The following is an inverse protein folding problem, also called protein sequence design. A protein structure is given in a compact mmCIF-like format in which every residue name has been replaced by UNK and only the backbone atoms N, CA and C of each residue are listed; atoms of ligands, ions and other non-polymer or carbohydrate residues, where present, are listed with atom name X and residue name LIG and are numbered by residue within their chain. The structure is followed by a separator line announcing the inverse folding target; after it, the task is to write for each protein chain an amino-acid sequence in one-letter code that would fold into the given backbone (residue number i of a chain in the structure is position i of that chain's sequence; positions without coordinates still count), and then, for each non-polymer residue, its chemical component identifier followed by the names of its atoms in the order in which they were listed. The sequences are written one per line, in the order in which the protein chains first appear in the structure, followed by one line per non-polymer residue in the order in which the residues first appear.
data_IF_921746282946
#
_entry.id   IF_921746282946
#
_cell.length_a   1.000
_cell.length_b   1.000
_cell.length_c   1.000
_cell.angle_alpha   90.00
_cell.angle_beta   90.00
_cell.angle_gamma   90.00
#
_symmetry.space_group_name_H-M   'P 1'
#
loop_
_entity.id
_entity.type
_entity.pdbx_description
1 polymer ?
#
# COMPACT_ATOMS: atom_id res chain seq x y z
N UNK A 1 34.82 -1.13 -19.71
CA UNK A 1 33.23 -1.33 -19.47
C UNK A 1 32.34 -1.82 -19.93
N UNK A 2 31.84 -2.72 -19.14
CA UNK A 2 30.45 -3.84 -19.41
C UNK A 2 29.62 -2.99 -19.85
N UNK A 3 28.73 -2.91 -20.51
CA UNK A 3 27.53 -1.65 -20.55
C UNK A 3 26.71 -2.57 -19.92
N UNK A 4 25.95 -1.87 -19.05
CA UNK A 4 24.70 -2.51 -18.31
C UNK A 4 23.06 -3.10 -18.68
N UNK A 5 23.10 -4.00 -18.57
CA UNK A 5 22.27 -4.63 -19.21
C UNK A 5 21.18 -3.50 -19.17
N UNK A 6 20.61 -2.75 -20.37
CA UNK A 6 19.32 -2.40 -20.20
C UNK A 6 18.03 -2.11 -19.77
N UNK A 7 17.89 -3.83 -19.80
CA UNK A 7 16.34 -4.27 -19.05
C UNK A 7 16.99 -4.38 -17.97
N UNK A 8 17.59 -4.53 -16.72
CA UNK A 8 18.00 -4.48 -15.18
C UNK A 8 18.28 -2.87 -15.39
N UNK A 9 18.91 -1.86 -15.99
CA UNK A 9 18.70 -0.69 -16.08
C UNK A 9 17.72 0.13 -15.72
N UNK A 10 16.51 -0.36 -16.99
CA UNK A 10 14.71 0.29 -16.87
C UNK A 10 14.12 -0.70 -15.65
N UNK A 11 14.62 -1.62 -14.88
CA UNK A 11 13.60 -2.43 -14.21
C UNK A 11 14.32 -1.86 -12.78
N UNK A 12 15.57 -1.49 -12.21
CA UNK A 12 16.35 -0.86 -11.34
C UNK A 12 15.64 0.95 -11.63
N UNK A 13 15.31 1.48 -12.06
CA UNK A 13 15.20 2.82 -12.54
C UNK A 13 13.51 2.77 -12.43
N UNK A 14 12.71 1.76 -13.30
CA UNK A 14 11.60 1.85 -12.71
C UNK A 14 11.12 1.73 -10.86
N UNK A 15 11.56 0.92 -10.44
CA UNK A 15 11.66 0.28 -9.14
C UNK A 15 11.98 1.26 -7.96
N UNK A 16 12.97 2.06 -8.45
CA UNK A 16 13.30 3.61 -7.79
C UNK A 16 12.46 4.87 -7.49
N UNK A 17 11.74 5.04 -9.31
CA UNK A 17 10.45 5.92 -8.98
C UNK A 17 9.73 5.76 -8.38
N UNK A 18 9.10 4.28 -8.28
CA UNK A 18 7.77 4.20 -7.44
C UNK A 18 8.12 4.44 -6.21
N UNK A 19 9.37 3.43 -5.52
CA UNK A 19 9.25 3.73 -4.34
C UNK A 19 9.21 5.01 -4.00
N UNK A 20 10.19 6.09 -4.74
CA UNK A 20 10.11 7.62 -4.38
C UNK A 20 8.81 8.00 -4.47
N UNK A 21 8.06 7.41 -5.70
CA UNK A 21 6.34 8.41 -5.72
C UNK A 21 5.55 7.15 -4.08
N UNK A 22 5.79 6.40 -3.64
CA UNK A 22 5.14 5.99 -2.71
C UNK A 22 5.62 6.58 -1.62
N UNK A 23 6.97 7.07 -0.99
CA UNK A 23 7.36 7.47 -0.14
C UNK A 23 7.12 9.37 0.04
N UNK A 24 6.53 9.93 -1.05
CA UNK A 24 6.28 11.26 -1.28
C UNK A 24 4.84 11.01 -1.03
N UNK A 25 4.15 10.08 -1.62
CA UNK A 25 2.79 9.66 -1.07
C UNK A 25 2.26 9.81 0.09
N UNK A 26 3.01 9.05 1.07
CA UNK A 26 3.22 8.56 2.91
C UNK A 26 3.75 10.10 2.95
N UNK A 27 4.71 10.67 2.83
CA UNK A 27 4.80 12.36 3.68
C UNK A 27 4.25 13.13 3.37
N UNK A 28 3.70 13.00 2.24
CA UNK A 28 2.60 14.09 1.93
C UNK A 28 1.37 14.01 2.53
N UNK A 29 0.64 12.25 2.70
CA UNK A 29 -0.22 12.69 3.53
C UNK A 29 -0.54 12.79 5.19
N UNK A 30 1.15 12.77 5.63
CA UNK A 30 1.22 12.70 6.77
C UNK A 30 1.63 13.85 7.35
N UNK A 31 2.59 14.56 6.68
CA UNK A 31 2.69 16.04 6.81
C UNK A 31 2.16 17.56 5.98
N UNK A 32 2.03 16.65 4.73
CA UNK A 32 1.08 18.08 4.23
C UNK A 32 -0.39 18.37 4.61
N UNK A 33 -1.13 19.44 3.85
CA UNK A 33 -2.40 19.60 4.21
C UNK A 33 -3.28 18.44 2.76
N UNK A 34 -4.83 17.71 3.46
CA UNK A 34 -5.47 17.28 2.23
C UNK A 34 -5.19 18.00 1.01
N UNK A 35 -4.92 17.28 -0.11
CA UNK A 35 -4.93 17.50 -1.69
C UNK A 35 -6.29 18.40 -1.94
N UNK A 36 -6.09 19.83 -2.18
CA UNK A 36 -7.68 20.25 -3.05
C UNK A 36 -7.03 21.20 -4.33
N UNK A 37 -7.35 21.14 -5.19
CA UNK A 37 -7.16 21.65 -6.42
C UNK A 37 -7.43 23.10 -6.59
N UNK A 38 -8.33 23.44 -5.76
CA UNK A 38 -8.26 25.18 -5.51
C UNK A 38 -7.47 25.44 -5.32
N UNK A 39 -6.13 24.92 -3.93
CA UNK A 39 -5.55 25.49 -3.28
C UNK A 39 -4.23 24.88 -3.20
N UNK A 40 -3.80 23.92 -4.17
CA UNK A 40 -2.81 22.89 -4.14
C UNK A 40 -1.99 23.35 -4.68
N UNK A 41 -1.57 24.72 -5.65
CA UNK A 41 -0.67 25.93 -6.14
C UNK A 41 0.35 26.69 -5.39
N UNK A 42 -0.54 26.62 -3.80
CA UNK A 42 -0.57 27.61 -2.87
C UNK A 42 -0.22 27.02 -1.34
N UNK A 43 -0.85 25.74 -1.34
CA UNK A 43 -0.58 24.65 0.38
C UNK A 43 0.66 24.47 0.08
N UNK A 44 1.77 24.24 1.04
CA UNK A 44 2.76 24.02 1.23
C UNK A 44 2.64 22.47 1.53
N UNK A 45 3.07 21.85 0.90
CA UNK A 45 3.32 20.13 1.52
C UNK A 45 4.56 20.10 2.34
N UNK A 46 5.44 19.37 1.27
CA UNK A 46 6.73 18.42 1.74
C UNK A 46 7.76 19.06 1.04
N UNK A 47 9.28 19.05 1.66
CA UNK A 47 10.27 18.98 0.48
C UNK A 47 10.33 18.30 -0.81
N UNK A 48 10.96 18.54 -1.65
CA UNK A 48 11.42 17.70 -3.09
C UNK A 48 12.58 17.52 -2.81
N UNK A 49 13.02 16.73 -2.60
CA UNK A 49 14.51 16.15 -3.62
C UNK A 49 14.49 14.67 -4.33
N UNK A 50 14.79 15.60 -5.32
CA UNK A 50 14.90 14.51 -7.09
C UNK A 50 16.27 14.64 -6.86
N UNK A 51 17.17 15.09 -6.61
CA UNK A 51 18.70 14.80 -6.81
C UNK A 51 19.52 13.48 -6.10
N UNK A 52 20.29 12.80 -6.39
CA UNK A 52 20.95 12.34 -5.31
C UNK A 52 21.89 12.90 -4.88
N UNK A 53 22.53 14.07 -5.22
CA UNK A 53 23.61 14.99 -5.03
C UNK A 53 23.33 14.77 -3.01
N UNK A 54 24.29 15.04 -2.36
CA UNK A 54 23.87 14.87 -0.54
C UNK A 54 24.42 16.55 -0.57
N UNK A 55 23.99 16.90 -0.36
CA UNK A 55 24.16 18.65 0.35
C UNK A 55 23.61 18.94 1.97
N UNK A 56 24.25 19.71 2.13
CA UNK A 56 23.99 20.19 3.73
C UNK A 56 23.20 21.69 3.74
N UNK A 57 22.04 21.32 2.21
CA UNK A 57 21.04 22.52 1.93
C UNK A 57 19.74 22.22 2.84
N UNK A 58 19.29 23.54 3.47
CA UNK A 58 17.79 23.31 3.55
C UNK A 58 16.72 23.35 2.31
N UNK A 59 16.22 22.62 2.53
CA UNK A 59 15.52 22.24 1.46
C UNK A 59 13.71 23.12 1.90
N UNK A 60 13.38 24.21 1.41
CA UNK A 60 12.01 24.30 1.40
C UNK A 60 10.94 23.46 1.04
N UNK A 61 9.99 23.64 1.92
CA UNK A 61 8.46 22.94 1.39
C UNK A 61 7.77 23.49 0.13
N UNK A 62 7.75 22.31 -0.98
CA UNK A 62 6.94 22.65 -2.07
C UNK A 62 5.68 22.51 -2.07
N UNK A 63 4.86 23.04 -2.85
CA UNK A 63 3.50 22.94 -3.13
C UNK A 63 2.79 21.38 -2.93
N UNK A 64 1.56 21.44 -2.88
CA UNK A 64 0.90 20.05 -3.03
C UNK A 64 1.00 19.94 -4.84
N UNK A 65 0.57 20.81 -5.60
CA UNK A 65 0.92 20.44 -6.76
C UNK A 65 2.28 20.09 -6.99
N UNK A 66 3.44 20.60 -6.80
CA UNK A 66 4.53 20.24 -7.25
C UNK A 66 4.90 18.78 -6.68
N UNK A 67 4.33 18.25 -5.11
CA UNK A 67 5.06 17.11 -5.28
C UNK A 67 3.51 16.15 -5.56
N UNK A 68 2.24 16.49 -5.71
CA UNK A 68 1.78 15.05 -6.72
C UNK A 68 2.13 15.14 -7.76
N UNK A 69 2.49 16.14 -8.81
CA UNK A 69 2.80 16.27 -9.88
C UNK A 69 4.44 15.38 -10.25
N UNK A 70 5.23 15.42 -9.10
CA UNK A 70 6.08 14.37 -9.26
C UNK A 70 6.00 13.27 -8.91
N UNK A 71 4.94 12.70 -8.08
CA UNK A 71 4.28 11.33 -7.94
C UNK A 71 3.83 10.73 -9.40
N UNK A 72 2.99 11.28 -10.13
CA UNK A 72 2.65 11.63 -11.53
C UNK A 72 3.80 11.26 -12.36
N UNK A 73 4.51 11.67 -12.38
CA UNK A 73 5.76 11.55 -13.64
C UNK A 73 6.51 10.41 -13.12
N UNK A 74 6.82 10.05 -12.00
CA UNK A 74 7.46 9.03 -11.60
C UNK A 74 6.34 7.83 -12.11
N UNK A 75 5.54 7.94 -11.57
CA UNK A 75 4.47 6.74 -11.28
C UNK A 75 4.45 6.37 -13.03
N UNK A 76 4.25 7.53 -13.99
CA UNK A 76 3.77 6.98 -15.24
C UNK A 76 4.92 6.65 -16.12
N UNK A 77 6.35 7.24 -15.72
CA UNK A 77 7.92 6.60 -16.27
C UNK A 77 7.88 5.39 -15.89
N UNK A 78 7.51 4.63 -14.18
CA UNK A 78 7.57 3.61 -13.29
C UNK A 78 6.57 2.34 -14.31
N UNK A 79 5.55 2.80 -14.90
CA UNK A 79 4.47 1.67 -15.79
C UNK A 79 5.45 1.35 -16.99
N UNK A 80 5.64 2.66 -17.76
CA UNK A 80 6.89 2.03 -19.02
C UNK A 80 7.87 1.60 -18.74
N UNK A 81 8.73 1.63 -17.83
CA UNK A 81 10.35 0.79 -17.39
C UNK A 81 9.67 -0.35 -17.07
N UNK A 82 8.67 -0.97 -16.09
CA UNK A 82 8.38 -2.18 -15.63
C UNK A 82 7.40 -2.90 -16.40
N UNK A 83 7.34 -2.58 -17.76
CA UNK A 83 6.38 -3.10 -18.61
C UNK A 83 7.20 -4.56 -19.42
N UNK A 84 6.52 -5.54 -18.99
CA UNK A 84 6.89 -7.00 -19.39
C UNK A 84 8.18 -7.39 -18.17
N UNK A 85 8.66 -6.45 -17.40
CA UNK A 85 9.37 -7.21 -15.94
C UNK A 85 8.35 -8.47 -15.61
N UNK A 86 9.63 -9.63 -15.29
CA UNK A 86 9.34 -10.43 -13.83
C UNK A 86 9.49 -10.10 -13.00
N UNK A 87 8.41 -10.25 -12.22
CA UNK A 87 8.32 -9.98 -10.73
C UNK A 87 8.73 -11.75 -9.89
N UNK A 88 9.59 -11.44 -9.62
CA UNK A 88 10.54 -12.79 -9.17
C UNK A 88 10.11 -12.54 -7.37
N UNK A 89 9.35 -11.83 -6.55
CA UNK A 89 8.72 -11.78 -5.42
C UNK A 89 7.76 -10.53 -5.44
N UNK A 90 6.75 -10.90 -4.42
CA UNK A 90 5.77 -9.94 -3.98
C UNK A 90 6.87 -8.68 -3.48
N UNK A 91 7.95 -8.50 -2.66
CA UNK A 91 8.78 -7.82 -2.26
C UNK A 91 9.40 -6.61 -3.04
N UNK A 92 9.14 -7.22 -4.71
CA UNK A 92 9.66 -5.82 -5.42
C UNK A 92 8.45 -5.35 -6.46
N UNK A 93 8.70 -4.20 -6.51
CA UNK A 93 7.27 -3.41 -7.39
C UNK A 93 7.50 -4.61 -8.81
N UNK A 94 6.42 -4.18 -9.68
CA UNK A 94 5.78 -4.59 -10.85
C UNK A 94 5.15 -3.32 -11.65
N UNK A 95 4.89 -3.41 -12.49
CA UNK A 95 4.05 -2.84 -13.50
C UNK A 95 2.97 -2.34 -12.87
N UNK A 96 1.97 -3.50 -12.70
CA UNK A 96 0.57 -3.35 -11.98
C UNK A 96 0.55 -2.78 -10.98
N UNK A 97 1.21 -2.65 -9.70
CA UNK A 97 1.89 -1.70 -8.67
C UNK A 97 1.69 -0.10 -8.96
N UNK A 98 2.91 -0.15 -10.00
CA UNK A 98 2.85 1.06 -10.62
C UNK A 98 1.14 1.58 -10.77
N UNK A 99 0.62 1.19 -11.62
CA UNK A 99 -0.69 1.36 -12.20
C UNK A 99 -1.62 1.42 -10.97
N UNK A 100 -1.53 0.70 -9.79
CA UNK A 100 -2.81 1.47 -8.36
C UNK A 100 -2.10 2.35 -7.73
N UNK A 101 -0.63 2.58 -7.55
CA UNK A 101 -1.10 3.40 -6.51
C UNK A 101 -1.13 4.33 -7.89
N UNK A 102 -0.23 4.80 -9.09
CA UNK A 102 -1.22 5.98 -10.17
C UNK A 102 -2.69 6.19 -10.13
N UNK A 103 -3.20 5.09 -9.97
CA UNK A 103 -4.71 5.80 -9.69
C UNK A 103 -4.95 5.77 -8.56
N UNK A 104 -4.35 5.74 -7.20
CA UNK A 104 -4.67 6.24 -5.50
C UNK A 104 -4.30 7.52 -5.39
N UNK A 105 -3.06 8.20 -6.24
CA UNK A 105 -2.54 9.56 -6.44
C UNK A 105 -3.62 10.29 -7.34
N UNK A 106 -4.05 9.70 -8.40
CA UNK A 106 -5.07 10.56 -9.23
C UNK A 106 -6.84 10.78 -8.15
N UNK A 107 -6.66 9.79 -7.74
CA UNK A 107 -8.02 9.37 -7.17
C UNK A 107 -7.58 10.57 -5.87
N UNK A 108 -6.46 11.05 -5.17
CA UNK A 108 -6.51 12.31 -4.35
C UNK A 108 -6.45 13.48 -4.64
N UNK A 109 -6.07 13.62 -5.69
CA UNK A 109 -5.74 14.65 -7.18
C UNK A 109 -7.41 15.19 -7.42
N UNK A 110 -8.37 14.30 -7.17
CA UNK A 110 -9.62 14.47 -7.47
C UNK A 110 -9.88 14.38 -9.27
N UNK A 111 -8.57 13.80 -9.57
CA UNK A 111 -8.55 12.80 -11.45
C UNK A 111 -9.61 11.68 -11.26
N UNK A 112 -10.74 11.81 -11.26
CA UNK A 112 -11.12 10.45 -11.48
C UNK A 112 -11.33 9.69 -12.56
N UNK A 113 -11.45 9.96 -13.92
CA UNK A 113 -11.46 9.97 -14.99
C UNK A 113 -9.65 9.18 -15.22
N UNK A 114 -8.52 9.58 -14.85
CA UNK A 114 -7.36 9.06 -14.55
C UNK A 114 -7.28 7.73 -13.88
N UNK A 115 -7.64 8.41 -12.65
CA UNK A 115 -7.63 7.25 -11.58
C UNK A 115 -8.40 5.87 -12.16
N UNK A 116 -9.88 6.27 -12.52
CA UNK A 116 -10.40 4.92 -12.97
C UNK A 116 -9.29 4.48 -14.64
N UNK A 117 -9.20 5.42 -15.52
CA UNK A 117 -8.16 3.95 -16.54
C UNK A 117 -6.78 3.52 -16.09
N UNK A 118 -6.23 4.29 -15.56
CA UNK A 118 -4.92 3.46 -14.18
C UNK A 118 -5.79 2.20 -13.33
N UNK A 119 -6.92 2.17 -12.84
CA UNK A 119 -7.43 1.03 -12.16
C UNK A 119 -7.47 -0.01 -13.44
N UNK A 120 -8.54 0.17 -14.26
CA UNK A 120 -8.75 -0.76 -15.71
C UNK A 120 -7.40 -1.40 -16.10
N UNK A 121 -6.22 -0.57 -16.14
CA UNK A 121 -4.88 -0.94 -16.68
C UNK A 121 -4.50 -2.05 -15.63
N UNK A 122 -4.60 -1.59 -14.29
CA UNK A 122 -4.18 -2.60 -13.21
C UNK A 122 -5.02 -3.81 -13.63
N UNK A 123 -6.29 -3.65 -13.36
CA UNK A 123 -7.11 -4.87 -13.87
C UNK A 123 -6.80 -5.87 -14.87
N UNK A 124 -6.34 -5.00 -15.86
CA UNK A 124 -6.10 -6.25 -16.97
C UNK A 124 -5.30 -6.84 -16.86
N UNK A 125 -4.37 -6.72 -15.98
CA UNK A 125 -3.76 -8.16 -15.45
C UNK A 125 -4.49 -9.13 -14.69
N UNK A 126 -4.38 -10.43 -15.54
CA UNK A 126 -5.03 -11.54 -14.79
C UNK A 126 -4.22 -12.67 -13.57
N UNK A 127 -3.47 -12.26 -13.93
CA UNK A 127 -2.47 -12.77 -12.86
C UNK A 127 -2.86 -12.33 -11.23
N UNK A 128 -3.47 -11.35 -10.97
CA UNK A 128 -4.40 -10.72 -9.74
C UNK A 128 -5.61 -10.96 -9.81
N UNK A 129 -6.52 -11.27 -8.51
CA UNK A 129 -7.70 -11.46 -8.61
C UNK A 129 -7.98 -11.35 -7.00
N UNK A 130 -9.31 -10.73 -6.86
CA UNK A 130 -10.00 -11.04 -5.70
C UNK A 130 -9.76 -12.81 -4.99
N UNK A 131 -9.23 -12.34 -3.89
CA UNK A 131 -9.63 -14.26 -2.88
C UNK A 131 -11.60 -14.23 -3.01
N UNK A 132 -11.93 -15.45 -3.13
CA UNK A 132 -12.99 -15.77 -2.52
C UNK A 132 -13.30 -15.75 -1.29
N UNK A 133 -13.78 -14.99 -0.62
CA UNK A 133 -14.15 -15.70 0.51
C UNK A 133 -15.25 -16.86 1.11
N UNK A 134 -15.62 -17.36 0.19
CA UNK A 134 -16.73 -18.58 0.34
C UNK A 134 -15.56 -19.66 0.66
N UNK A 135 -14.39 -19.66 0.15
CA UNK A 135 -13.55 -20.71 0.29
C UNK A 135 -12.44 -20.54 1.36
N UNK A 136 -12.94 -19.67 2.45
CA UNK A 136 -12.03 -19.14 3.30
C UNK A 136 -11.89 -20.28 4.39
N UNK A 137 -10.79 -21.13 5.28
CA UNK A 137 -11.38 -21.71 5.98
C UNK A 137 -10.20 -21.37 7.44
N UNK A 138 -9.96 -20.59 7.07
CA UNK A 138 -9.30 -19.58 8.75
C UNK A 138 -7.80 -19.48 8.25
N UNK A 139 -7.09 -18.58 9.03
CA UNK A 139 -5.39 -18.12 9.21
C UNK A 139 -5.53 -16.72 8.57
N UNK A 140 -4.67 -16.27 7.99
CA UNK A 140 -5.15 -15.03 7.54
C UNK A 140 -5.98 -14.74 6.25
N UNK A 141 -6.76 -13.45 6.34
CA UNK A 141 -7.34 -13.48 4.90
C UNK A 141 -6.56 -12.88 3.82
N UNK A 142 -5.42 -11.86 4.30
CA UNK A 142 -4.24 -11.64 3.29
C UNK A 142 -3.21 -11.73 3.90
N UNK A 143 -2.03 -12.43 3.35
CA UNK A 143 -0.65 -12.85 3.38
C UNK A 143 0.16 -12.68 2.17
N UNK A 144 1.13 -12.94 1.76
CA UNK A 144 2.06 -12.30 0.95
C UNK A 144 1.29 -13.05 -0.51
N UNK A 145 1.32 -14.46 -0.19
CA UNK A 145 1.26 -15.26 -1.69
C UNK A 145 -0.24 -15.38 -1.74
N UNK A 146 -1.72 -14.17 -1.09
CA UNK A 146 -2.83 -14.36 -1.31
C UNK A 146 -2.69 -13.30 -2.88
N UNK A 147 -3.67 -13.92 -3.73
CA UNK A 147 -4.06 -13.45 -4.98
C UNK A 147 -4.35 -12.03 -5.20
N UNK A 148 -4.96 -11.82 -4.62
CA UNK A 148 -4.55 -10.05 -4.22
C UNK A 148 -3.53 -9.18 -4.56
N UNK A 149 -2.45 -10.03 -3.44
CA UNK A 149 -1.21 -8.90 -3.23
C UNK A 149 -0.12 -8.67 -4.39
N UNK A 150 0.05 -7.92 -4.57
CA UNK A 150 0.34 -7.16 -5.91
C UNK A 150 2.44 -7.11 -5.59
N UNK A 151 2.16 -5.92 -4.53
CA UNK A 151 3.42 -5.47 -4.02
C UNK A 151 2.84 -5.29 -2.38
N UNK A 152 4.26 -6.27 -1.67
CA UNK A 152 4.45 -5.51 -0.30
C UNK A 152 4.94 -5.17 0.13
N UNK A 153 5.64 -4.61 1.56
CA UNK A 153 7.01 -4.25 2.56
C UNK A 153 6.97 -5.70 3.52
N UNK A 154 8.28 -6.23 3.60
CA UNK A 154 8.27 -7.03 4.60
C UNK A 154 7.94 -7.28 5.48
N UNK A 155 7.60 -6.14 6.07
CA UNK A 155 7.14 -5.83 7.81
C UNK A 155 5.97 -5.87 7.92
N UNK A 156 4.83 -6.55 8.23
CA UNK A 156 3.21 -5.91 8.19
C UNK A 156 3.10 -5.11 9.98
N UNK A 157 3.36 -3.93 9.15
CA UNK A 157 3.20 -3.29 10.86
C UNK A 157 1.91 -3.20 11.24
N UNK A 158 1.18 -3.54 10.62
CA UNK A 158 -0.71 -3.39 10.82
C UNK A 158 -1.00 -4.91 11.73
N UNK A 159 0.16 -5.75 11.31
CA UNK A 159 -0.11 -7.33 12.27
C UNK A 159 0.51 -6.89 13.61
N UNK A 160 1.30 -6.29 13.71
CA UNK A 160 2.29 -5.51 15.00
C UNK A 160 1.53 -5.03 15.73
N UNK A 161 0.73 -3.86 15.20
CA UNK A 161 0.20 -2.92 16.02
C UNK A 161 -1.95 -3.72 16.51
N UNK A 162 -2.24 -4.07 15.74
CA UNK A 162 -3.22 -4.81 16.11
C UNK A 162 -3.23 -6.55 16.00
N UNK A 163 -2.04 -7.51 16.08
CA UNK A 163 -1.34 -8.60 16.62
C UNK A 163 -1.90 -8.71 18.14
N UNK A 164 -2.08 -9.62 18.94
CA UNK A 164 -1.59 -9.99 20.11
C UNK A 164 -0.36 -9.39 20.56
N UNK A 165 -0.32 -8.73 22.02
CA UNK A 165 0.70 -8.40 22.33
C UNK A 165 0.91 -8.88 23.73
N UNK A 166 2.26 -9.78 23.73
CA UNK A 166 1.92 -11.13 25.20
C UNK A 166 2.52 -9.92 26.19
N UNK A 167 1.42 -10.00 27.47
CA UNK A 167 1.57 -8.83 28.28
C UNK A 167 1.44 -9.72 30.05
N UNK A 168 1.95 -9.67 30.75
CA UNK A 168 1.81 -10.76 32.09
C UNK A 168 1.03 -11.95 31.89
N UNK A 169 1.79 -12.61 30.87
CA UNK A 169 1.22 -14.06 30.76
C UNK A 169 0.24 -14.01 29.71
N UNK A 170 -0.37 -13.06 29.26
CA UNK A 170 -1.60 -13.29 28.54
C UNK A 170 -1.50 -12.66 27.21
N UNK A 171 -2.17 -13.20 26.03
CA UNK A 171 -2.28 -12.36 24.86
C UNK A 171 -3.54 -11.47 24.90
N UNK A 172 -2.99 -10.24 24.96
CA UNK A 172 -3.99 -8.85 24.31
C UNK A 172 -3.35 -8.79 23.16
N UNK A 173 -4.99 -7.87 22.81
CA UNK A 173 -4.77 -6.79 21.76
C UNK A 173 -4.22 -5.54 21.73
N UNK A 174 -4.13 -4.74 21.25
CA UNK A 174 -4.32 -2.99 21.94
C UNK A 174 -4.95 -2.70 21.31
N UNK A 175 -5.77 -3.06 20.69
CA UNK A 175 -6.92 -2.37 20.19
C UNK A 175 -8.29 -3.70 19.58
N UNK A 176 -9.10 -3.00 19.85
CA UNK A 176 -10.51 -3.82 19.67
C UNK A 176 -11.41 -3.12 18.95
N UNK A 177 -11.91 -3.52 17.74
CA UNK A 177 -13.10 -3.04 17.02
C UNK A 177 -14.26 -2.38 17.31
N UNK A 178 -14.44 -0.82 17.06
CA UNK A 178 -16.05 -1.01 17.78
C UNK A 178 -16.70 -1.40 17.30
N UNK A 179 -17.90 -1.76 18.53
CA UNK A 179 -19.11 -2.37 18.46
C UNK A 179 -19.87 -1.87 16.95
N UNK A 180 -19.73 -0.42 16.86
CA UNK A 180 -20.91 0.02 15.83
C UNK A 180 -20.07 -0.25 13.93
N UNK A 181 -18.71 -0.52 14.18
CA UNK A 181 -18.29 -0.89 13.08
C UNK A 181 -18.53 -2.56 12.73
N UNK A 182 -18.50 -3.16 13.79
CA UNK A 182 -19.26 -5.15 14.29
C UNK A 182 -20.66 -4.94 13.06
N UNK A 183 -21.13 -3.97 13.93
CA UNK A 183 -23.07 -3.88 13.60
C UNK A 183 -23.10 -3.05 12.15
N UNK A 184 -22.19 -2.58 11.70
CA UNK A 184 -22.26 -2.45 10.28
C UNK A 184 -22.17 -3.39 9.46
N UNK A 185 -21.51 -4.67 9.25
CA UNK A 185 -21.80 -5.56 8.69
C UNK A 185 -23.22 -6.69 8.60
N UNK A 186 -23.53 -6.59 7.57
CA UNK A 186 -24.48 -7.73 7.32
C UNK A 186 -24.19 -9.18 7.81
N UNK A 187 -25.22 -10.14 8.88
CA UNK A 187 -24.91 -11.42 9.42
C UNK A 187 -24.37 -12.42 8.01
N UNK A 188 -24.44 -11.99 6.72
CA UNK A 188 -24.20 -13.06 5.93
C UNK A 188 -22.64 -12.53 5.87
N UNK A 189 -22.68 -10.70 5.73
CA UNK A 189 -20.96 -10.37 5.61
C UNK A 189 -20.22 -11.61 5.27
N UNK A 190 -19.23 -12.32 4.44
CA UNK A 190 -18.08 -13.08 4.78
C UNK A 190 -16.70 -12.12 6.02
N UNK A 191 -16.89 -10.73 5.49
CA UNK A 191 -15.54 -10.09 6.11
C UNK A 191 -15.69 -10.60 7.42
N UNK A 192 -16.70 -10.28 8.13
CA UNK A 192 -16.94 -10.54 9.45
C UNK A 192 -16.70 -11.60 9.94
N UNK A 193 -16.49 -12.67 9.31
CA UNK A 193 -15.51 -13.77 9.79
C UNK A 193 -14.16 -13.90 9.55
N UNK A 194 -14.22 -13.49 8.39
CA UNK A 194 -12.49 -13.77 7.40
C UNK A 194 -11.86 -12.64 8.62
N UNK A 195 -11.97 -11.17 8.77
CA UNK A 195 -11.50 -10.04 9.14
C UNK A 195 -11.70 -9.94 10.72
N UNK A 196 -12.33 -10.97 11.23
CA UNK A 196 -12.47 -10.15 12.63
C UNK A 196 -12.59 -11.79 13.57
N UNK A 197 -12.22 -11.75 14.70
CA UNK A 197 -12.41 -12.75 15.72
C UNK A 197 -12.73 -11.89 17.03
N UNK A 198 -13.70 -12.74 17.18
CA UNK A 198 -14.38 -12.05 18.64
C UNK A 198 -13.03 -12.80 19.76
N UNK A 199 -12.90 -12.21 21.14
CA UNK A 199 -12.34 -12.28 22.03
C UNK A 199 -13.16 -13.26 22.74
N UNK A 200 -12.98 -14.75 22.92
CA UNK A 200 -13.46 -15.83 23.66
C UNK A 200 -13.15 -15.62 25.32
N UNK A 201 -12.01 -14.91 25.75
CA UNK A 201 -10.98 -15.20 26.88
C UNK A 201 -10.66 -13.88 28.05
N UNK A 202 -10.94 -13.13 27.29
CA UNK A 202 -9.71 -11.47 28.24
C UNK A 202 -11.06 -10.73 28.13
N UNK A 203 -12.30 -10.23 27.16
CA UNK A 203 -13.44 -9.28 27.78
C UNK A 203 -13.64 -9.40 26.26
N UNK A 204 -15.26 -8.62 25.98
CA UNK A 204 -15.89 -8.81 25.23
C UNK A 204 -15.64 -8.02 24.08
N UNK A 205 -15.93 -8.32 22.53
CA UNK A 205 -15.33 -7.37 21.48
C UNK A 205 -14.24 -8.28 20.80
N UNK A 206 -14.41 -7.27 19.14
CA UNK A 206 -13.73 -8.44 18.54
C UNK A 206 -12.09 -7.64 17.93
N UNK A 207 -11.31 -7.84 17.51
CA UNK A 207 -10.18 -7.78 16.91
C UNK A 207 -10.22 -8.21 15.24
N UNK A 208 -9.29 -6.92 14.82
CA UNK A 208 -8.91 -7.18 13.62
C UNK A 208 -8.07 -8.29 13.03
N UNK A 209 -8.04 -8.88 12.39
CA UNK A 209 -6.99 -10.73 11.98
C UNK A 209 -6.76 -10.61 10.64
N UNK A 210 -7.56 -9.85 9.56
CA UNK A 210 -7.20 -9.72 8.35
C UNK A 210 -5.64 -10.13 8.06
N UNK A 211 -4.84 -9.52 8.68
CA UNK A 211 -3.83 -9.71 8.23
C UNK A 211 -2.59 -10.34 9.36
N UNK A 212 -2.35 -11.45 10.17
CA UNK A 212 -1.54 -12.17 10.68
C UNK A 212 -0.21 -12.00 10.66
N UNK A 213 0.89 -12.12 11.71
CA UNK A 213 1.91 -12.71 11.46
C UNK A 213 1.52 -14.12 11.84
N UNK A 214 1.18 -14.43 10.87
CA UNK A 214 1.88 -16.00 10.41
C UNK A 214 3.17 -16.75 10.95
N UNK A 215 3.28 -17.00 12.00
CA UNK A 215 5.22 -18.33 11.95
C UNK A 215 5.10 -19.19 10.56
N UNK A 216 5.87 -18.40 9.82
CA UNK A 216 5.97 -19.77 9.08
C UNK A 216 6.71 -20.41 9.30
N UNK A 217 6.74 -21.49 10.36
CA UNK A 217 7.32 -22.19 10.31
C UNK A 217 6.92 -23.44 11.72
N UNK A 218 6.35 -23.87 11.57
CA UNK A 218 5.67 -24.85 12.05
C UNK A 218 4.27 -25.74 11.56
N UNK A 219 4.95 -26.87 10.46
CA UNK A 219 3.91 -27.39 10.42
C UNK A 219 4.68 -29.19 10.95
#
# INVERSE_FOLDING_TARGET
KQGDDPQICNRVEGEARFLRAQYYFFLANLYGRPYCKATATTDLCIPLKTSEDIYMDYFSRATSSAVYGQMVEDLQRATVLLRGTEQTTKYRTNQTAAFILLSRVHLFMENYEAAIACADSALANREYRLRDLNEYTGGSAVYVNSPEVVFTHSQNMMAVLHGPVYARGKYASSFTSSDDLIRSFDGKDLRLKAFFMQRSALGDGYRCVKTRLIDEGVS
#
